data_IF_587017426333
#
_entry.id   IF_587017426333
#
_cell.length_a   1.000
_cell.length_b   1.000
_cell.length_c   1.000
_cell.angle_alpha   90.00
_cell.angle_beta   90.00
_cell.angle_gamma   90.00
#
_symmetry.space_group_name_H-M   'P 1'
#
loop_
_entity.id
_entity.type
_entity.pdbx_description
1 polymer ?
#
# COMPACT_ATOMS: atom_id res chain seq x y z
N UNK A 1 -25.70 13.46 -26.02
CA UNK A 1 -25.70 11.95 -25.49
C UNK A 1 -24.95 12.07 -24.35
N UNK A 2 -25.43 11.34 -23.27
CA UNK A 2 -25.19 11.56 -22.14
C UNK A 2 -23.94 10.08 -22.07
N UNK A 3 -22.71 9.86 -21.45
CA UNK A 3 -21.80 9.59 -21.19
C UNK A 3 -22.22 8.16 -20.94
N UNK A 4 -23.01 7.77 -20.01
CA UNK A 4 -23.62 6.80 -20.06
C UNK A 4 -24.10 5.98 -21.31
N UNK A 5 -24.63 6.27 -22.58
CA UNK A 5 -24.72 5.81 -23.54
C UNK A 5 -23.67 5.39 -24.40
N UNK A 6 -22.98 5.34 -23.93
CA UNK A 6 -21.30 5.17 -24.65
C UNK A 6 -21.10 3.83 -24.03
N UNK A 7 -21.51 3.84 -22.70
CA UNK A 7 -21.04 2.71 -21.64
C UNK A 7 -21.84 1.42 -22.41
N UNK A 8 -23.23 1.79 -22.16
CA UNK A 8 -24.09 0.65 -23.31
C UNK A 8 -24.01 0.21 -24.28
N UNK A 9 -23.70 1.30 -25.50
CA UNK A 9 -23.47 0.44 -26.38
C UNK A 9 -21.90 0.51 -26.43
N UNK A 10 -20.77 0.24 -25.82
CA UNK A 10 -19.88 -1.03 -25.72
C UNK A 10 -20.49 -2.25 -24.91
N UNK A 11 -21.12 -1.84 -24.28
CA UNK A 11 -21.44 -3.21 -23.83
C UNK A 11 -22.00 -3.84 -24.58
N UNK A 12 -23.17 -3.62 -25.59
CA UNK A 12 -24.21 -4.03 -26.46
C UNK A 12 -23.26 -4.86 -27.67
N UNK A 13 -22.09 -4.10 -28.12
CA UNK A 13 -21.17 -4.84 -29.32
C UNK A 13 -20.28 -6.00 -28.22
N UNK A 14 -19.94 -5.99 -26.87
CA UNK A 14 -19.28 -7.15 -26.79
C UNK A 14 -20.36 -8.19 -26.45
N UNK A 15 -21.82 -8.17 -26.31
CA UNK A 15 -22.87 -8.87 -25.89
C UNK A 15 -23.49 -9.72 -27.31
N UNK A 16 -22.85 -8.28 -28.36
CA UNK A 16 -22.59 -8.93 -29.75
C UNK A 16 -21.88 -9.98 -30.07
N UNK A 17 -20.48 -10.19 -28.95
CA UNK A 17 -19.79 -11.29 -29.18
C UNK A 17 -18.31 -10.53 -29.94
N UNK A 18 -18.39 -9.55 -29.91
CA UNK A 18 -17.39 -8.53 -30.79
C UNK A 18 -16.45 -8.66 -29.30
N UNK A 19 -14.63 -8.80 -30.41
CA UNK A 19 -13.39 -8.94 -29.56
C UNK A 19 -13.64 -7.20 -28.66
N UNK A 20 -12.79 -7.35 -27.65
CA UNK A 20 -12.53 -6.09 -27.08
C UNK A 20 -11.77 -4.61 -28.06
N UNK A 21 -10.85 -5.89 -28.62
CA UNK A 21 -9.90 -5.11 -29.19
C UNK A 21 -10.35 -4.46 -30.76
N UNK A 22 -11.17 -5.20 -31.11
CA UNK A 22 -11.81 -4.93 -32.46
C UNK A 22 -12.77 -3.76 -32.08
N UNK A 23 -13.58 -3.62 -30.75
CA UNK A 23 -14.02 -2.29 -30.67
C UNK A 23 -13.13 -1.15 -30.12
N UNK A 24 -12.19 -1.50 -29.98
CA UNK A 24 -11.15 -0.70 -29.29
C UNK A 24 -10.54 -0.12 -30.84
N UNK A 25 -10.12 -0.86 -31.61
CA UNK A 25 -9.70 -0.36 -33.34
C UNK A 25 -10.74 0.70 -33.79
N UNK A 26 -12.21 0.38 -33.67
CA UNK A 26 -13.06 0.85 -34.39
C UNK A 26 -13.82 2.68 -33.43
N UNK A 27 -13.45 2.06 -32.21
CA UNK A 27 -13.70 3.57 -31.67
C UNK A 27 -12.42 4.41 -31.39
N UNK A 28 -11.12 3.60 -32.09
CA UNK A 28 -9.76 4.87 -31.82
C UNK A 28 -9.53 5.00 -30.65
N UNK A 29 -9.30 4.03 -29.74
CA UNK A 29 -9.35 3.76 -27.75
C UNK A 29 -8.39 2.95 -28.02
N UNK A 30 -7.91 2.74 -26.29
CA UNK A 30 -7.02 1.38 -26.16
C UNK A 30 -8.19 0.25 -25.67
N UNK A 31 -7.97 -1.01 -25.71
CA UNK A 31 -8.31 -1.84 -24.80
C UNK A 31 -8.62 -1.61 -23.76
N UNK A 32 -7.50 -0.92 -22.59
CA UNK A 32 -7.96 -0.49 -21.37
C UNK A 32 -9.40 0.60 -21.00
N UNK A 33 -9.59 1.26 -22.15
CA UNK A 33 -10.52 2.04 -22.68
C UNK A 33 -11.84 1.32 -22.46
N UNK A 34 -12.03 0.37 -23.35
CA UNK A 34 -12.99 -0.50 -23.71
C UNK A 34 -13.62 -1.03 -22.16
N UNK A 35 -12.41 -1.76 -21.70
CA UNK A 35 -12.92 -2.58 -20.40
C UNK A 35 -13.47 -1.38 -19.06
N UNK A 36 -12.95 -0.60 -19.35
CA UNK A 36 -13.53 0.68 -18.16
C UNK A 36 -14.67 0.68 -18.18
N UNK A 37 -14.58 1.10 -19.31
CA UNK A 37 -16.06 1.71 -20.04
C UNK A 37 -17.31 0.22 -19.83
N UNK A 38 -16.86 -0.59 -20.14
CA UNK A 38 -17.63 -1.92 -19.45
C UNK A 38 -18.14 -2.10 -18.01
N UNK A 39 -16.76 -1.66 -17.06
CA UNK A 39 -17.25 -1.96 -15.68
C UNK A 39 -18.04 -0.98 -15.60
N UNK A 40 -17.61 0.58 -15.94
CA UNK A 40 -19.06 1.32 -15.58
C UNK A 40 -20.38 1.14 -16.46
N UNK A 41 -20.69 0.09 -17.29
CA UNK A 41 -21.77 -0.33 -17.43
C UNK A 41 -22.58 -1.44 -17.01
N UNK A 42 -21.52 -2.00 -16.09
CA UNK A 42 -21.78 -3.10 -14.88
C UNK A 42 -22.68 -2.71 -13.91
N UNK A 43 -22.50 -0.99 -13.25
CA UNK A 43 -22.55 -0.81 -11.72
C UNK A 43 -24.00 -0.82 -11.85
N UNK A 44 -24.73 -0.30 -10.69
CA UNK A 44 -26.03 -0.80 -10.20
C UNK A 44 -27.14 -0.26 -10.81
N UNK A 45 -28.23 -0.71 -11.56
CA UNK A 45 -29.04 0.27 -12.30
C UNK A 45 -29.12 1.53 -11.74
N UNK A 46 -29.83 1.65 -9.96
CA UNK A 46 -29.90 3.00 -9.59
C UNK A 46 -28.78 3.78 -9.75
N UNK A 47 -27.50 3.68 -9.22
CA UNK A 47 -26.44 4.63 -9.50
C UNK A 47 -26.60 5.30 -10.73
N UNK A 48 -26.07 3.99 -12.04
CA UNK A 48 -26.87 4.59 -13.15
C UNK A 48 -28.03 5.47 -13.50
N UNK A 49 -29.01 5.37 -13.11
CA UNK A 49 -30.25 6.51 -13.33
C UNK A 49 -29.76 7.96 -12.41
N UNK A 50 -29.01 7.55 -11.33
CA UNK A 50 -28.59 8.57 -10.15
C UNK A 50 -27.42 9.99 -11.16
N UNK A 51 -26.77 8.70 -11.68
CA UNK A 51 -25.42 9.64 -12.55
C UNK A 51 -26.24 10.48 -13.90
N UNK A 52 -27.11 9.47 -14.29
CA UNK A 52 -28.00 10.40 -15.70
C UNK A 52 -28.52 11.38 -14.99
N UNK A 53 -29.11 11.57 -13.87
CA UNK A 53 -29.93 12.74 -13.34
C UNK A 53 -28.98 14.02 -12.27
N UNK A 54 -27.69 13.66 -13.20
CA UNK A 54 -26.61 14.72 -12.36
C UNK A 54 -26.53 14.56 -10.38
N UNK A 55 -27.05 13.50 -10.18
CA UNK A 55 -26.56 12.97 -8.45
C UNK A 55 -25.55 12.43 -8.26
N UNK A 56 -25.41 11.61 -8.71
CA UNK A 56 -23.69 11.31 -8.77
C UNK A 56 -22.71 11.34 -10.18
N UNK A 57 -21.53 11.71 -9.52
CA UNK A 57 -20.60 12.04 -10.24
C UNK A 57 -19.72 11.16 -11.02
N UNK A 58 -19.08 10.87 -12.55
CA UNK A 58 -18.42 9.92 -13.17
C UNK A 58 -17.62 9.30 -11.97
N UNK A 59 -16.80 9.75 -11.35
CA UNK A 59 -15.45 10.19 -10.58
C UNK A 59 -16.30 9.28 -9.39
N UNK A 60 -17.22 9.18 -8.47
CA UNK A 60 -17.92 8.42 -8.36
C UNK A 60 -18.38 7.30 -8.69
N UNK A 61 -19.03 7.41 -9.60
CA UNK A 61 -19.18 5.75 -10.26
C UNK A 61 -17.96 4.79 -10.71
N UNK A 62 -16.91 5.74 -10.69
CA UNK A 62 -15.71 4.95 -10.88
C UNK A 62 -15.13 4.03 -9.80
N UNK A 63 -15.23 5.19 -8.87
CA UNK A 63 -15.15 4.09 -7.06
C UNK A 63 -15.46 3.44 -6.97
N UNK A 64 -17.03 3.19 -7.08
CA UNK A 64 -17.99 2.01 -7.11
C UNK A 64 -17.74 0.79 -7.93
N UNK A 65 -17.21 1.24 -9.30
CA UNK A 65 -17.21 -0.14 -9.82
C UNK A 65 -15.63 -0.74 -10.05
N UNK A 66 -14.94 -0.65 -8.26
CA UNK A 66 -13.93 -1.78 -8.41
C UNK A 66 -14.77 -3.24 -8.01
N UNK A 67 -16.24 -3.12 -7.76
CA UNK A 67 -16.77 -4.62 -7.27
C UNK A 67 -17.99 -4.98 -7.96
N UNK A 68 -18.04 -5.58 -8.55
CA UNK A 68 -19.54 -6.23 -8.94
C UNK A 68 -20.77 -6.82 -8.54
N UNK A 69 -20.69 -6.11 -7.46
CA UNK A 69 -21.72 -6.47 -6.24
C UNK A 69 -22.70 -5.07 -6.39
N UNK A 70 -23.64 -5.29 -6.77
CA UNK A 70 -24.51 -4.37 -6.52
C UNK A 70 -24.97 -3.69 -5.00
N UNK A 71 -24.81 -4.76 -4.80
CA UNK A 71 -25.50 -4.57 -2.87
C UNK A 71 -24.45 -3.66 -2.29
N UNK A 72 -23.13 -3.89 -2.18
CA UNK A 72 -22.21 -3.62 -1.93
C UNK A 72 -21.89 -1.73 -2.65
N UNK A 73 -22.02 -1.52 -3.71
CA UNK A 73 -21.74 -0.57 -4.42
C UNK A 73 -22.99 0.18 -3.90
N UNK A 74 -24.45 0.23 -4.00
CA UNK A 74 -25.85 0.60 -2.94
C UNK A 74 -25.36 1.28 -1.49
N UNK A 75 -24.95 0.18 -1.02
CA UNK A 75 -24.71 0.30 0.40
C UNK A 75 -23.26 1.50 0.44
N UNK A 76 -22.28 1.15 -0.32
CA UNK A 76 -21.38 2.47 -0.08
C UNK A 76 -21.86 3.65 -0.32
N UNK A 77 -22.60 4.00 -1.47
CA UNK A 77 -23.01 5.01 -1.72
C UNK A 77 -24.30 5.78 -0.76
N UNK A 78 -25.56 5.00 -0.77
CA UNK A 78 -26.62 5.32 -0.36
C UNK A 78 -26.20 5.39 1.35
N UNK A 79 -25.42 4.59 2.48
CA UNK A 79 -25.87 4.48 3.43
C UNK A 79 -24.40 5.30 4.22
N UNK A 80 -23.95 6.05 2.88
CA UNK A 80 -22.57 7.12 3.08
C UNK A 80 -23.64 8.35 3.30
N UNK A 81 -22.97 9.45 4.24
CA UNK A 81 -23.22 10.90 4.42
C UNK A 81 -22.78 11.25 3.08
N UNK A 82 -23.52 12.97 2.55
CA UNK A 82 -22.96 13.60 1.12
C UNK A 82 -21.40 13.59 1.61
N UNK A 83 -20.78 14.14 2.74
CA UNK A 83 -19.67 14.57 2.71
C UNK A 83 -18.63 13.33 2.90
N UNK A 84 -18.64 12.32 2.68
CA UNK A 84 -17.94 10.92 2.73
C UNK A 84 -18.29 10.59 1.33
N UNK A 85 -19.20 10.77 0.23
CA UNK A 85 -19.18 10.19 -0.74
C UNK A 85 -17.66 10.77 -1.57
N UNK A 86 -17.15 11.02 -1.12
CA UNK A 86 -15.74 11.61 -2.02
C UNK A 86 -15.25 10.20 -3.00
N UNK A 87 -14.49 10.04 -4.12
CA UNK A 87 -14.03 8.57 -4.48
C UNK A 87 -13.61 8.59 -3.80
N UNK A 88 -12.52 8.69 -3.13
CA UNK A 88 -11.46 7.95 -1.98
C UNK A 88 -12.28 6.88 -0.98
N UNK A 89 -13.07 7.68 -0.07
CA UNK A 89 -14.34 7.51 0.85
C UNK A 89 -14.55 6.35 0.43
N UNK A 90 -15.33 6.22 -0.89
CA UNK A 90 -15.87 5.59 -1.77
C UNK A 90 -15.23 3.82 -1.75
N UNK A 91 -13.83 4.19 -2.16
CA UNK A 91 -13.23 2.77 -2.24
C UNK A 91 -12.82 2.25 -1.11
N UNK A 92 -12.44 3.70 -0.16
CA UNK A 92 -12.08 2.84 1.37
C UNK A 92 -12.92 1.91 1.73
N UNK A 93 -14.35 2.44 1.31
CA UNK A 93 -15.56 1.30 2.08
C UNK A 93 -15.43 0.43 1.67
N UNK A 94 -15.52 0.14 0.23
CA UNK A 94 -15.65 -1.18 -0.21
C UNK A 94 -14.65 -1.99 0.03
N UNK A 95 -13.09 -1.90 0.14
CA UNK A 95 -12.07 -2.42 0.51
C UNK A 95 -12.00 -2.79 1.81
N UNK A 96 -12.32 -2.28 2.88
CA UNK A 96 -12.21 -2.34 4.15
C UNK A 96 -11.74 -3.69 4.36
N UNK A 97 -12.52 -4.80 4.09
CA UNK A 97 -12.25 -5.98 4.08
C UNK A 97 -11.14 -6.65 3.18
N UNK A 98 -10.66 -5.86 2.10
CA UNK A 98 -9.75 -6.32 1.57
C UNK A 98 -8.06 -6.16 1.61
N UNK A 99 -7.31 -6.82 1.54
CA UNK A 99 -6.30 -7.28 1.74
C UNK A 99 -5.41 -6.51 0.92
N UNK A 100 -4.46 -4.96 0.97
CA UNK A 100 -3.96 -4.13 0.03
C UNK A 100 -2.05 -4.92 0.11
N UNK A 101 -2.06 -5.08 -1.39
CA UNK A 101 -0.46 -5.43 -1.49
C UNK A 101 0.26 -4.92 -1.37
N UNK A 102 0.31 -3.43 -1.19
CA UNK A 102 1.67 -2.56 -0.61
C UNK A 102 1.45 -2.29 0.65
N UNK A 103 0.46 -1.91 1.39
CA UNK A 103 0.32 -1.17 2.64
C UNK A 103 0.27 -2.27 3.80
N UNK A 104 -0.30 -3.59 2.95
CA UNK A 104 -0.88 -4.48 4.04
C UNK A 104 0.58 -5.19 4.97
N UNK A 105 0.69 -4.87 6.41
CA UNK A 105 2.11 -5.70 7.09
C UNK A 105 2.46 -6.91 7.14
N UNK A 106 1.40 -7.61 6.60
CA UNK A 106 1.40 -9.44 6.75
C UNK A 106 2.27 -9.79 4.59
N UNK A 107 1.56 -8.73 4.01
CA UNK A 107 2.07 -8.80 2.59
C UNK A 107 3.57 -8.04 2.29
N UNK A 108 3.78 -7.25 2.87
CA UNK A 108 5.24 -6.92 2.87
C UNK A 108 6.10 -7.70 3.91
N UNK A 109 5.77 -8.61 5.02
CA UNK A 109 6.38 -9.66 5.10
C UNK A 109 7.05 -11.04 4.47
N UNK A 110 5.75 -11.29 3.76
CA UNK A 110 5.97 -12.33 2.51
C UNK A 110 6.90 -11.93 1.31
N UNK A 111 6.44 -10.88 0.96
CA UNK A 111 5.92 -10.32 0.04
C UNK A 111 5.48 -10.75 -1.27
N UNK A 112 4.86 -9.68 -1.98
CA UNK A 112 4.07 -10.15 -3.23
C UNK A 112 4.30 -11.28 -4.21
N UNK A 113 5.79 -10.89 -4.85
CA UNK A 113 5.95 -12.12 -5.84
C UNK A 113 5.82 -13.35 -4.99
N UNK A 114 6.28 -13.37 -3.79
CA UNK A 114 6.15 -15.39 -3.36
C UNK A 114 4.83 -15.34 -3.20
N UNK A 115 3.84 -14.59 -2.58
CA UNK A 115 2.25 -15.05 -2.56
C UNK A 115 1.73 -15.36 -4.34
N UNK A 116 2.20 -14.30 -5.05
CA UNK A 116 1.85 -14.45 -6.52
C UNK A 116 2.28 -16.14 -7.26
N UNK A 117 3.65 -16.72 -6.79
CA UNK A 117 4.46 -17.92 -7.01
C UNK A 117 3.84 -19.21 -6.30
N UNK A 118 3.34 -18.50 -5.32
CA UNK A 118 2.15 -19.63 -4.52
C UNK A 118 0.78 -19.68 -4.93
N UNK A 119 1.25 -19.15 -5.82
CA UNK A 119 -0.86 -19.18 -6.62
C UNK A 119 -1.50 -17.79 -6.15
N UNK A 120 -1.35 -16.96 -5.86
CA UNK A 120 -2.43 -16.25 -5.15
C UNK A 120 -2.89 -15.33 -5.85
N UNK A 121 -3.96 -15.30 -6.37
CA UNK A 121 -4.68 -14.61 -6.72
C UNK A 121 -4.66 -12.90 -6.58
N UNK A 122 -4.28 -11.49 -7.33
CA UNK A 122 -4.32 -10.20 -6.98
C UNK A 122 -5.40 -10.01 -8.17
N UNK A 123 -6.33 -9.04 -7.34
CA UNK A 123 -7.38 -8.14 -8.02
C UNK A 123 -6.57 -6.67 -8.24
N UNK A 124 -6.70 -6.23 -9.94
CA UNK A 124 -6.84 -4.37 -9.72
C UNK A 124 -7.32 -4.24 -10.07
N UNK A 125 -8.03 -2.75 -9.81
CA UNK A 125 -8.79 -2.07 -9.71
C UNK A 125 -8.39 -0.66 -11.18
N UNK A 126 -9.05 -0.88 -12.18
CA UNK A 126 -8.67 -0.75 -13.62
C UNK A 126 -8.76 1.09 -13.27
N UNK A 127 -9.52 1.32 -12.91
CA UNK A 127 -9.54 2.65 -12.28
C UNK A 127 -8.50 3.41 -11.18
N UNK A 128 -7.88 3.02 -10.85
CA UNK A 128 -6.53 3.42 -9.88
C UNK A 128 -5.69 3.50 -10.63
N UNK A 129 -4.88 4.72 -10.29
CA UNK A 129 -3.44 5.16 -10.88
C UNK A 129 -1.99 4.59 -9.87
N UNK A 130 -0.89 4.34 -11.03
CA UNK A 130 -0.03 3.94 -10.80
C UNK A 130 -0.15 2.04 -10.01
N UNK A 131 0.70 1.82 -8.81
CA UNK A 131 0.50 0.71 -7.61
C UNK A 131 -0.61 0.87 -6.78
N UNK A 132 -1.02 1.64 -6.72
CA UNK A 132 -2.52 2.00 -5.78
C UNK A 132 -3.85 1.05 -6.30
N UNK A 133 -4.70 0.13 -5.63
CA UNK A 133 -5.59 -0.38 -6.40
C UNK A 133 -5.27 -1.95 -6.21
N UNK A 134 -4.33 -2.24 -5.66
CA UNK A 134 -3.82 -4.27 -5.76
C UNK A 134 -3.84 -4.55 -4.69
N UNK A 135 -4.98 -5.73 -4.94
CA UNK A 135 -5.81 -6.34 -3.65
C UNK A 135 -5.61 -7.71 -3.80
N UNK A 136 -5.35 -8.29 -2.42
CA UNK A 136 -5.30 -9.78 -2.34
C UNK A 136 -6.52 -10.15 -2.53
N UNK A 137 -6.75 -11.65 -3.28
CA UNK A 137 -8.36 -12.40 -3.41
C UNK A 137 -8.19 -13.25 -2.19
N UNK A 138 -6.65 -13.91 -1.83
CA UNK A 138 -6.90 -15.12 -1.04
C UNK A 138 -6.17 -15.05 0.34
N UNK A 139 -6.79 -14.34 1.37
CA UNK A 139 -6.52 -14.26 2.30
C UNK A 139 -5.50 -15.24 3.11
N UNK A 140 -6.57 -16.54 3.18
CA UNK A 140 -5.95 -18.02 3.99
C UNK A 140 -4.73 -18.17 3.54
N UNK A 141 -3.99 -18.56 1.86
CA UNK A 141 -2.94 -18.21 1.52
C UNK A 141 -2.19 -17.42 1.99
N UNK A 142 -2.16 -15.88 2.44
CA UNK A 142 -1.40 -15.55 2.77
C UNK A 142 -1.16 -15.59 4.34
N UNK A 143 -1.99 -15.88 4.89
CA UNK A 143 -1.88 -16.14 6.62
C UNK A 143 -0.95 -17.75 6.96
N UNK A 144 -1.59 -18.61 5.73
CA UNK A 144 -0.37 -20.29 5.16
C UNK A 144 0.87 -19.41 5.38
N UNK A 145 1.58 -18.98 4.41
CA UNK A 145 2.62 -18.36 3.74
C UNK A 145 3.28 -17.55 5.21
N UNK A 146 2.65 -16.40 5.53
CA UNK A 146 3.18 -16.17 6.96
C UNK A 146 3.54 -16.56 7.82
N UNK A 147 2.67 -17.81 8.30
CA UNK A 147 2.62 -19.30 9.35
C UNK A 147 4.23 -19.64 8.96
N UNK A 148 4.18 -20.69 7.30
CA UNK A 148 5.31 -21.43 7.40
C UNK A 148 6.54 -20.23 6.88
N UNK A 149 6.92 -19.06 7.04
CA UNK A 149 7.67 -18.18 7.05
C UNK A 149 8.07 -17.96 8.50
N UNK A 150 7.50 -17.28 9.24
CA UNK A 150 7.30 -17.99 10.84
C UNK A 150 8.12 -18.70 11.42
N UNK A 151 7.68 -19.68 11.02
CA UNK A 151 8.02 -20.88 11.81
C UNK A 151 9.42 -21.62 11.15
N UNK A 152 10.08 -21.05 10.05
CA UNK A 152 11.23 -20.51 9.92
C UNK A 152 12.25 -20.34 10.40
N UNK A 153 11.97 -19.16 10.77
CA UNK A 153 12.53 -17.92 11.33
C UNK A 153 12.88 -18.84 12.94
N UNK A 154 11.30 -18.99 13.67
CA UNK A 154 11.64 -19.96 14.82
C UNK A 154 12.18 -20.93 14.87
N UNK A 155 12.53 -21.78 14.32
CA UNK A 155 13.34 -22.97 13.81
C UNK A 155 14.42 -22.32 13.76
N UNK A 156 15.29 -21.52 13.36
CA UNK A 156 16.79 -20.85 13.32
C UNK A 156 16.94 -20.61 14.85
N UNK A 157 16.03 -19.81 15.12
CA UNK A 157 15.89 -18.80 16.35
C UNK A 157 16.58 -20.15 18.13
N UNK A 158 15.28 -21.23 17.56
CA UNK A 158 15.36 -22.44 18.27
C UNK A 158 16.65 -23.35 18.25
N UNK A 159 17.84 -23.43 17.29
CA UNK A 159 18.60 -24.39 17.29
C UNK A 159 19.67 -22.98 18.09
N UNK A 160 19.56 -21.94 17.93
CA UNK A 160 20.47 -20.99 18.93
C UNK A 160 20.18 -21.73 20.77
N UNK A 161 19.64 -23.04 20.65
CA UNK A 161 20.05 -23.42 22.04
C UNK A 161 18.44 -22.85 23.37
N UNK A 162 17.91 -21.90 22.81
CA UNK A 162 16.67 -21.82 23.21
C UNK A 162 15.37 -22.98 23.53
N UNK A 163 14.81 -22.79 24.90
CA UNK A 163 14.19 -24.09 25.37
C UNK A 163 13.08 -24.22 24.83
N UNK A 164 12.19 -22.70 24.63
CA UNK A 164 11.04 -22.70 23.43
C UNK A 164 11.11 -21.45 22.57
N UNK A 165 10.31 -21.34 21.59
CA UNK A 165 10.35 -20.28 20.70
C UNK A 165 8.88 -20.37 20.09
N UNK A 166 8.52 -18.88 20.51
CA UNK A 166 7.13 -18.62 20.04
C UNK A 166 6.89 -17.51 18.70
N UNK A 167 6.14 -17.26 17.64
CA UNK A 167 6.34 -16.61 16.78
C UNK A 167 5.20 -16.05 16.44
N UNK A 168 4.77 -15.35 16.44
CA UNK A 168 3.12 -14.39 16.14
C UNK A 168 3.79 -13.34 15.03
N UNK A 169 2.33 -13.29 14.22
CA UNK A 169 2.39 -12.18 13.13
C UNK A 169 2.47 -10.85 13.55
N UNK A 170 2.22 -10.41 15.18
CA UNK A 170 2.01 -9.49 15.82
C UNK A 170 1.95 -9.89 17.32
N UNK A 171 2.14 -8.92 17.81
CA UNK A 171 2.20 -8.89 19.37
C UNK A 171 1.96 -7.40 20.11
N UNK A 172 0.92 -7.72 21.01
CA UNK A 172 0.13 -6.35 21.44
C UNK A 172 1.11 -6.05 23.00
N UNK A 173 1.13 -4.84 23.45
CA UNK A 173 1.63 -4.51 24.57
C UNK A 173 0.89 -5.08 25.96
N UNK A 174 0.13 -5.69 25.83
CA UNK A 174 -0.48 -6.76 26.91
C UNK A 174 0.18 -8.08 26.60
N UNK A 175 0.23 -8.60 25.31
CA UNK A 175 0.78 -10.16 24.78
C UNK A 175 2.52 -9.50 25.92
N UNK A 176 3.20 -8.76 25.47
CA UNK A 176 4.89 -8.46 26.10
C UNK A 176 4.23 -8.42 27.46
N UNK A 177 3.52 -7.99 28.32
CA UNK A 177 3.65 -7.76 29.79
C UNK A 177 3.79 -9.33 30.38
N UNK A 178 3.57 -10.32 30.12
CA UNK A 178 3.48 -11.29 30.38
C UNK A 178 4.68 -11.80 30.62
N UNK A 179 5.81 -11.82 29.66
CA UNK A 179 7.02 -12.15 29.05
C UNK A 179 7.94 -10.92 30.01
N UNK A 180 9.05 -11.26 30.52
CA UNK A 180 9.88 -10.60 30.64
C UNK A 180 11.88 -10.57 30.03
N UNK A 181 12.20 -9.59 29.99
CA UNK A 181 13.50 -9.58 29.39
C UNK A 181 14.51 -10.33 29.77
N UNK A 182 15.10 -11.53 28.91
CA UNK A 182 15.97 -12.38 29.39
C UNK A 182 17.37 -11.09 29.92
N UNK A 183 17.92 -11.76 30.66
CA UNK A 183 19.30 -11.33 31.13
C UNK A 183 20.21 -11.76 30.19
N UNK A 184 20.87 -10.49 29.67
CA UNK A 184 21.66 -10.43 28.40
C UNK A 184 23.45 -10.75 29.11
N UNK A 185 23.90 -11.78 28.92
CA UNK A 185 25.20 -11.63 29.18
C UNK A 185 26.46 -10.89 28.23
N UNK A 186 27.19 -10.37 28.53
CA UNK A 186 28.14 -10.08 27.45
C UNK A 186 29.54 -10.61 27.05
N UNK A 187 29.20 -11.74 25.80
CA UNK A 187 30.31 -12.36 25.28
C UNK A 187 31.07 -11.37 24.76
N UNK A 188 32.12 -12.34 24.53
CA UNK A 188 33.32 -11.49 23.64
C UNK A 188 33.06 -11.49 21.94
N UNK A 189 33.15 -10.71 21.32
CA UNK A 189 32.95 -10.69 19.96
C UNK A 189 33.64 -11.99 18.93
N UNK A 190 33.79 -12.37 18.30
CA UNK A 190 34.43 -13.49 17.49
C UNK A 190 35.21 -12.04 16.47
N UNK A 191 35.57 -13.39 15.71
CA UNK A 191 37.27 -12.51 14.96
C UNK A 191 36.38 -11.94 13.98
N UNK A 192 35.23 -12.06 13.40
CA UNK A 192 34.47 -11.34 12.35
C UNK A 192 33.74 -10.59 12.80
N UNK A 193 33.02 -10.66 13.56
CA UNK A 193 32.13 -9.52 14.93
C UNK A 193 33.49 -7.92 14.93
N UNK A 194 34.50 -8.69 15.76
CA UNK A 194 35.74 -7.79 16.47
C UNK A 194 35.91 -6.70 15.17
N UNK A 195 36.12 -7.32 13.57
CA UNK A 195 36.63 -6.40 13.13
C UNK A 195 35.39 -5.70 12.15
N UNK A 196 34.16 -6.02 12.33
CA UNK A 196 33.10 -5.28 11.99
C UNK A 196 32.51 -4.55 13.10
N UNK A 197 33.20 -4.57 14.59
CA UNK A 197 33.05 -3.32 15.46
C UNK A 197 33.83 -2.52 15.13
N UNK A 198 35.21 -3.18 14.84
CA UNK A 198 36.26 -1.64 14.39
C UNK A 198 36.08 -0.88 13.82
N UNK A 199 35.57 -1.10 11.89
CA UNK A 199 35.04 -0.51 11.17
C UNK A 199 33.99 0.32 11.35
N UNK A 200 32.70 -0.65 12.31
CA UNK A 200 32.34 0.73 12.45
C UNK A 200 32.02 1.86 13.39
N UNK A 201 33.09 1.74 14.62
CA UNK A 201 33.90 2.56 14.97
C UNK A 201 34.63 3.37 14.38
N UNK A 202 35.66 2.68 13.38
CA UNK A 202 36.18 3.96 12.57
C UNK A 202 35.07 5.06 12.16
N UNK A 203 33.95 4.24 11.39
CA UNK A 203 32.98 5.11 10.48
C UNK A 203 32.58 6.45 11.67
N UNK A 204 31.99 5.72 13.07
CA UNK A 204 31.34 6.53 14.08
C UNK A 204 32.65 7.73 14.26
N UNK A 205 33.42 7.61 14.18
CA UNK A 205 34.80 8.39 14.77
C UNK A 205 34.82 9.89 13.36
N UNK A 206 34.46 8.93 12.72
CA UNK A 206 34.60 9.97 10.95
C UNK A 206 33.51 10.53 10.74
N UNK A 207 32.48 10.31 11.18
CA UNK A 207 31.17 10.73 11.35
C UNK A 207 30.97 11.97 12.28
N UNK A 208 31.55 11.15 13.70
CA UNK A 208 31.35 12.19 14.69
C UNK A 208 32.39 13.45 14.58
N UNK A 209 33.81 13.60 13.50
CA UNK A 209 34.50 14.69 13.33
C UNK A 209 33.84 15.72 12.33
N UNK A 210 33.13 14.88 11.40
CA UNK A 210 32.56 15.61 10.14
C UNK A 210 31.22 16.47 10.84
N UNK A 211 30.40 16.09 11.75
CA UNK A 211 29.93 17.29 12.48
C UNK A 211 30.27 17.71 13.74
N UNK A 212 31.32 17.64 14.25
CA UNK A 212 31.83 18.56 14.78
C UNK A 212 32.32 19.69 13.89
N UNK A 213 33.21 19.38 12.92
CA UNK A 213 33.73 20.86 11.82
C UNK A 213 32.52 21.28 11.41
N UNK A 214 31.29 20.66 10.62
CA UNK A 214 29.99 21.47 10.31
C UNK A 214 30.01 22.32 11.64
N UNK A 215 29.41 21.59 13.05
CA UNK A 215 29.37 22.57 14.18
C UNK A 215 29.82 23.88 14.54
N UNK A 216 31.37 23.56 14.26
CA UNK A 216 32.44 24.67 13.67
C UNK A 216 32.37 26.02 12.98
N UNK A 217 31.91 25.20 11.71
CA UNK A 217 31.76 25.95 10.51
C UNK A 217 30.56 27.27 10.60
N UNK A 218 29.18 26.13 11.13
CA UNK A 218 27.97 27.12 11.86
C UNK A 218 28.26 28.15 12.62
N UNK A 219 28.88 27.71 13.64
CA UNK A 219 29.33 28.86 14.79
C UNK A 219 30.26 29.93 14.30
N UNK A 220 30.75 29.59 13.62
CA UNK A 220 32.18 31.21 12.56
C UNK A 220 31.52 31.44 11.60
N UNK A 221 30.15 31.19 11.21
CA UNK A 221 29.57 31.73 10.13
C UNK A 221 28.38 32.48 11.22
N UNK A 222 27.83 32.24 11.87
CA UNK A 222 27.48 33.25 12.58
C UNK A 222 27.78 34.63 13.44
N UNK A 223 29.48 34.00 13.51
CA UNK A 223 30.34 35.06 14.26
C UNK A 223 30.89 36.22 13.56
N UNK A 224 30.60 35.58 12.34
CA UNK A 224 31.02 36.31 10.99
C UNK A 224 29.91 37.30 10.31
N UNK A 225 28.42 36.68 10.18
CA UNK A 225 27.26 37.42 10.21
C UNK A 225 26.77 38.93 11.47
N UNK A 226 27.47 37.86 12.67
CA UNK A 226 27.23 39.46 13.76
C UNK A 226 28.19 40.35 14.02
N UNK A 227 29.21 39.99 13.68
CA UNK A 227 30.48 40.97 13.55
C UNK A 227 29.98 42.39 12.58
N UNK A 228 29.05 41.85 12.05
CA UNK A 228 28.43 43.21 10.66
C UNK A 228 27.77 44.27 11.24
N UNK A 229 27.71 45.23 12.44
CA UNK A 229 26.82 45.86 12.46
C UNK A 229 27.96 47.51 12.08
N UNK A 230 27.35 48.42 11.29
CA UNK A 230 27.62 49.79 11.75
C UNK A 230 28.48 50.47 11.46
N UNK A 231 29.01 51.22 9.83
CA UNK A 231 30.00 52.62 9.84
C UNK A 231 29.76 52.92 8.71
N UNK A 232 28.40 53.27 8.41
CA UNK A 232 27.89 54.57 7.52
C UNK A 232 26.91 55.51 8.14
N UNK A 233 27.24 56.51 8.08
CA UNK A 233 26.77 57.68 8.84
C UNK A 233 27.84 58.73 8.92
N UNK A 234 28.78 59.22 8.43
CA UNK A 234 28.72 60.98 8.18
C UNK A 234 29.35 61.13 7.27
#
# INVERSE_FOLDING_TARGET
MHPADQFEAFAALVAEGRPIEDIAADFSVTPLVVQRRLKLANVSPRLMADYRADAVSLDQLMALAITDDHAAQESAFYDAPQWQRHPSHLRERLTEREIDAYRHPLVRFVGLDSYEAAGGGVRRDLFAEGDAGVYLTDAALLERLVQEKLASIAATVRAEGWAWVDATPGVTHADLHAFQRAPRERREPNKREAQRIEKLQAKLHELAEAVDAALKAEDEDKLCAEAVPSHHGQ
#
